data_IF_594253471907
#
_entry.id   IF_594253471907
#
_cell.length_a   1.000
_cell.length_b   1.000
_cell.length_c   1.000
_cell.angle_alpha   90.00
_cell.angle_beta   90.00
_cell.angle_gamma   90.00
#
_symmetry.space_group_name_H-M   'P 1'
#
loop_
_entity.id
_entity.type
_entity.pdbx_description
1 polymer ?
#
# COMPACT_ATOMS: atom_id res chain seq x y z
N UNK A 1 16.39 30.60 -47.99
CA UNK A 1 16.35 30.10 -46.65
C UNK A 1 16.64 29.38 -45.25
N UNK A 2 17.19 30.00 -44.50
CA UNK A 2 18.18 28.94 -43.20
C UNK A 2 17.21 28.52 -41.93
N UNK A 3 17.09 27.55 -42.08
CA UNK A 3 16.49 26.94 -40.74
C UNK A 3 16.85 25.35 -40.73
N UNK A 4 17.89 24.88 -40.04
CA UNK A 4 18.27 24.37 -38.78
C UNK A 4 17.76 23.20 -38.36
N UNK A 5 18.90 22.48 -37.37
CA UNK A 5 18.53 21.09 -37.38
C UNK A 5 17.78 20.58 -36.46
N UNK A 6 17.17 19.12 -36.25
CA UNK A 6 17.21 18.68 -35.34
C UNK A 6 17.55 17.34 -35.30
N UNK A 7 19.43 17.37 -34.78
CA UNK A 7 19.93 16.15 -34.66
C UNK A 7 18.82 15.21 -33.71
N UNK A 8 18.60 14.34 -33.86
CA UNK A 8 18.45 13.08 -32.81
C UNK A 8 17.94 11.49 -34.13
N UNK A 9 18.79 11.11 -34.77
CA UNK A 9 18.76 9.92 -35.38
C UNK A 9 19.37 9.23 -33.94
N UNK A 10 19.13 8.66 -32.79
CA UNK A 10 19.10 8.37 -31.99
C UNK A 10 18.70 6.56 -32.63
N UNK A 11 20.23 6.19 -32.72
CA UNK A 11 20.68 4.38 -32.74
C UNK A 11 19.50 3.56 -31.89
N UNK A 12 18.01 3.25 -32.94
CA UNK A 12 17.82 2.31 -31.91
C UNK A 12 17.76 0.67 -32.27
N UNK A 13 18.73 0.95 -31.55
CA UNK A 13 19.15 -0.94 -31.48
C UNK A 13 18.06 -1.40 -30.80
N UNK A 14 16.88 -2.10 -31.80
CA UNK A 14 16.34 -2.78 -31.13
C UNK A 14 16.55 -4.10 -30.34
N UNK A 15 16.66 -4.03 -29.12
CA UNK A 15 16.91 -4.70 -28.10
C UNK A 15 16.09 -6.28 -27.85
N UNK A 16 16.07 -7.32 -28.78
CA UNK A 16 15.78 -8.44 -29.05
C UNK A 16 15.64 -9.33 -27.59
N UNK A 17 14.87 -9.18 -27.13
CA UNK A 17 14.56 -9.79 -25.28
C UNK A 17 14.95 -11.07 -25.47
N UNK A 18 14.36 -12.33 -27.05
CA UNK A 18 14.86 -13.53 -26.73
C UNK A 18 13.92 -14.04 -28.27
N UNK A 19 14.19 -15.50 -28.42
CA UNK A 19 13.28 -15.72 -29.80
C UNK A 19 12.55 -16.65 -29.17
N UNK A 20 11.23 -17.26 -29.60
CA UNK A 20 10.44 -17.99 -29.07
C UNK A 20 9.86 -18.84 -30.12
N UNK A 21 9.60 -20.01 -30.63
CA UNK A 21 9.07 -20.75 -31.72
C UNK A 21 7.46 -20.67 -31.78
N UNK A 22 6.69 -20.02 -32.12
CA UNK A 22 5.08 -20.83 -32.82
C UNK A 22 4.86 -21.92 -33.70
N UNK A 23 4.53 -23.24 -33.02
CA UNK A 23 4.08 -23.64 -34.39
C UNK A 23 2.62 -23.43 -35.02
N UNK A 24 2.26 -22.96 -34.60
CA UNK A 24 0.82 -21.72 -35.21
C UNK A 24 0.56 -20.30 -34.59
N UNK A 25 0.43 -19.84 -35.55
CA UNK A 25 0.48 -18.36 -35.64
C UNK A 25 -0.82 -17.78 -34.82
N UNK A 26 -2.42 -18.63 -34.87
CA UNK A 26 -3.57 -18.56 -34.51
C UNK A 26 -4.02 -18.74 -33.36
N UNK A 27 -2.64 -19.27 -32.32
CA UNK A 27 -2.92 -19.24 -30.94
C UNK A 27 -2.95 -17.93 -30.13
N UNK A 28 -3.65 -18.20 -29.33
CA UNK A 28 -4.14 -16.79 -28.50
C UNK A 28 -2.90 -16.40 -27.36
N UNK A 29 -2.40 -15.09 -26.98
CA UNK A 29 -1.22 -14.56 -26.50
C UNK A 29 -0.94 -15.20 -25.18
N UNK A 30 -2.31 -15.61 -24.06
CA UNK A 30 -1.96 -16.79 -23.37
C UNK A 30 -1.01 -17.25 -23.39
N UNK A 31 -1.27 -18.11 -24.32
CA UNK A 31 -0.51 -19.93 -24.45
C UNK A 31 0.89 -19.18 -25.02
N UNK A 32 0.71 -18.13 -25.60
CA UNK A 32 1.82 -17.24 -26.33
C UNK A 32 2.98 -16.91 -24.89
N UNK A 33 2.30 -16.21 -23.82
CA UNK A 33 3.09 -16.28 -22.70
C UNK A 33 3.54 -17.36 -21.88
N UNK A 34 2.62 -18.47 -21.71
CA UNK A 34 2.87 -19.85 -21.15
C UNK A 34 4.23 -20.98 -21.76
N UNK A 35 4.17 -20.22 -23.40
CA UNK A 35 5.50 -21.04 -23.93
C UNK A 35 6.82 -19.85 -23.85
N UNK A 36 6.21 -18.64 -23.77
CA UNK A 36 7.47 -17.38 -23.41
C UNK A 36 8.03 -17.90 -21.93
N UNK A 37 7.59 -18.51 -21.16
CA UNK A 37 7.37 -18.65 -19.25
C UNK A 37 8.49 -19.77 -19.50
N UNK A 38 7.98 -20.75 -20.40
CA UNK A 38 8.75 -22.19 -20.54
C UNK A 38 10.08 -22.22 -21.39
N UNK A 39 10.20 -21.12 -22.01
CA UNK A 39 11.18 -21.06 -23.13
C UNK A 39 12.34 -20.18 -22.95
N UNK A 40 11.87 -19.02 -21.96
CA UNK A 40 12.46 -17.77 -21.29
C UNK A 40 12.35 -17.80 -19.78
N UNK A 41 12.93 -18.76 -19.54
CA UNK A 41 13.05 -18.78 -18.20
C UNK A 41 13.48 -17.70 -17.14
N UNK A 42 14.33 -17.12 -17.32
CA UNK A 42 15.40 -15.56 -16.99
C UNK A 42 14.28 -14.36 -17.64
N UNK A 43 13.39 -14.20 -18.48
CA UNK A 43 12.20 -13.61 -18.99
C UNK A 43 11.62 -12.66 -17.68
N UNK A 44 11.54 -11.56 -17.89
CA UNK A 44 10.70 -11.11 -16.55
C UNK A 44 8.80 -11.54 -16.59
N UNK A 45 8.45 -12.11 -15.75
CA UNK A 45 6.76 -12.48 -15.78
C UNK A 45 5.98 -11.34 -16.31
N UNK A 46 6.12 -10.64 -15.12
CA UNK A 46 5.04 -9.03 -15.60
C UNK A 46 5.46 -8.29 -16.48
N UNK A 47 4.64 -8.49 -17.58
CA UNK A 47 4.85 -7.86 -19.04
C UNK A 47 3.54 -7.68 -19.20
N UNK A 48 2.96 -6.84 -20.21
CA UNK A 48 2.15 -7.30 -21.08
C UNK A 48 2.62 -6.77 -22.73
N UNK A 49 1.71 -7.56 -23.63
CA UNK A 49 1.74 -7.54 -24.88
C UNK A 49 1.27 -6.40 -25.29
N UNK A 50 2.01 -6.11 -26.18
CA UNK A 50 2.19 -5.02 -27.02
C UNK A 50 1.29 -4.93 -28.33
N UNK A 51 -0.13 -4.52 -29.00
CA UNK A 51 -0.35 -4.74 -30.21
C UNK A 51 0.32 -4.19 -31.49
N UNK A 52 0.14 -4.13 -32.92
CA UNK A 52 1.06 -3.73 -33.41
C UNK A 52 1.06 -1.47 -33.41
N UNK A 53 -0.24 -1.05 -33.00
CA UNK A 53 0.07 0.25 -32.69
C UNK A 53 0.65 0.60 -31.00
N UNK A 54 0.86 -0.18 -30.68
CA UNK A 54 1.93 -0.06 -29.28
C UNK A 54 1.06 0.08 -27.98
N UNK A 55 -0.41 -0.57 -28.64
CA UNK A 55 -1.40 -0.54 -27.34
C UNK A 55 -1.01 -1.70 -26.26
N UNK A 56 -0.92 -1.99 -24.83
CA UNK A 56 -0.87 -2.71 -23.94
C UNK A 56 -2.42 -3.68 -23.90
N UNK A 57 -1.97 -4.91 -24.38
CA UNK A 57 -2.75 -6.06 -24.05
C UNK A 57 -2.82 -6.18 -23.02
N UNK A 58 -4.61 -6.10 -22.01
CA UNK A 58 -4.38 -6.61 -20.09
C UNK A 58 -4.53 -7.96 -20.27
N UNK A 59 -4.04 -8.77 -19.06
CA UNK A 59 -4.33 -9.77 -19.01
C UNK A 59 -5.57 -10.82 -19.41
N UNK A 60 -5.87 -10.50 -19.30
CA UNK A 60 -8.04 -11.23 -19.30
C UNK A 60 -8.34 -11.21 -21.10
N UNK A 61 -7.36 -10.00 -21.41
CA UNK A 61 -7.66 -10.34 -23.33
C UNK A 61 -6.65 -10.80 -24.00
N UNK A 62 -5.95 -11.61 -23.26
CA UNK A 62 -4.91 -12.81 -24.04
C UNK A 62 -5.28 -13.65 -24.33
N UNK A 63 -6.58 -13.97 -23.91
CA UNK A 63 -7.04 -15.18 -24.19
C UNK A 63 -8.08 -14.74 -25.71
N UNK A 64 -8.30 -14.00 -26.02
CA UNK A 64 -10.01 -13.76 -26.98
C UNK A 64 -8.53 -12.61 -27.83
N UNK A 65 -7.54 -12.27 -28.42
CA UNK A 65 -6.26 -12.22 -28.97
C UNK A 65 -5.65 -13.14 -29.14
N UNK A 66 -5.62 -13.36 -30.77
CA UNK A 66 -4.41 -14.45 -31.62
C UNK A 66 -3.00 -13.39 -31.65
N UNK A 67 -2.21 -14.34 -31.23
CA UNK A 67 -0.39 -14.01 -31.93
C UNK A 67 -0.41 -13.26 -33.22
N UNK A 68 -1.36 -13.90 -34.42
CA UNK A 68 -0.82 -12.75 -35.51
C UNK A 68 -1.83 -11.15 -35.60
N UNK A 69 -3.03 -10.98 -34.69
CA UNK A 69 -3.11 -9.82 -35.10
C UNK A 69 -2.31 -8.90 -34.11
N UNK A 70 -1.60 -9.14 -32.75
CA UNK A 70 -0.15 -8.77 -32.80
C UNK A 70 1.07 -8.15 -33.21
N UNK A 71 1.47 -9.78 -33.75
CA UNK A 71 2.81 -9.78 -34.91
C UNK A 71 2.88 -8.63 -35.56
N UNK A 72 4.25 -8.08 -35.61
CA UNK A 72 4.20 -6.86 -36.47
C UNK A 72 4.50 -7.44 -38.15
N UNK A 73 4.93 -6.29 -39.04
CA UNK A 73 4.93 -7.02 -40.53
C UNK A 73 6.68 -7.88 -40.43
N UNK A 74 7.77 -7.53 -39.22
CA UNK A 74 8.52 -8.32 -38.92
C UNK A 74 8.59 -9.39 -38.49
N UNK A 75 7.39 -9.95 -38.00
CA UNK A 75 7.23 -11.14 -37.21
C UNK A 75 7.93 -11.09 -35.67
N UNK A 76 7.90 -9.58 -34.82
CA UNK A 76 8.02 -9.51 -34.05
C UNK A 76 7.09 -9.07 -33.46
N UNK A 77 7.32 -9.71 -32.03
CA UNK A 77 6.23 -9.04 -30.45
C UNK A 77 6.64 -8.37 -29.52
N UNK A 78 6.00 -7.23 -29.45
CA UNK A 78 6.77 -6.53 -28.60
C UNK A 78 6.02 -6.46 -27.27
N UNK A 79 6.88 -6.43 -26.05
CA UNK A 79 6.33 -6.36 -24.34
C UNK A 79 6.86 -5.67 -23.95
N UNK A 80 6.37 -4.76 -23.46
CA UNK A 80 6.30 -3.94 -22.05
C UNK A 80 6.38 -4.49 -20.66
N UNK A 81 7.59 -4.14 -19.92
CA UNK A 81 7.32 -4.28 -18.33
C UNK A 81 6.31 -3.73 -17.34
N UNK A 82 5.44 -4.93 -17.28
CA UNK A 82 3.89 -4.47 -16.59
C UNK A 82 4.71 -3.72 -14.88
N UNK A 83 4.33 -2.73 -14.54
CA UNK A 83 4.56 -1.70 -13.47
C UNK A 83 3.44 -1.54 -12.69
N UNK A 84 2.11 -1.67 -13.51
CA UNK A 84 1.15 -1.21 -12.67
C UNK A 84 0.49 -1.52 -10.97
N UNK A 85 1.75 -2.20 -10.56
CA UNK A 85 1.22 -2.40 -9.09
C UNK A 85 1.97 -1.15 -8.22
N UNK A 86 1.21 -0.01 -6.96
CA UNK A 86 1.96 0.50 -6.36
C UNK A 86 2.97 0.31 -5.34
N UNK A 87 4.18 1.04 -5.45
CA UNK A 87 4.37 1.02 -3.91
C UNK A 87 3.48 1.75 -3.29
N UNK A 88 3.12 0.85 -2.26
CA UNK A 88 2.33 1.24 -0.88
C UNK A 88 3.15 0.48 0.60
N UNK A 89 3.27 1.71 1.10
CA UNK A 89 4.17 1.93 2.32
C UNK A 89 3.56 0.91 3.68
N UNK A 90 3.92 0.42 4.53
CA UNK A 90 2.85 -0.62 5.43
C UNK A 90 4.09 0.26 6.78
N UNK A 91 2.99 0.46 7.79
CA UNK A 91 3.40 1.21 9.29
C UNK A 91 2.71 0.11 10.63
N UNK A 92 3.72 0.01 11.36
CA UNK A 92 2.34 -0.31 12.46
C UNK A 92 1.81 0.85 13.02
N UNK A 93 0.89 0.15 13.89
CA UNK A 93 -0.27 1.76 14.65
C UNK A 93 0.44 2.62 15.37
N UNK A 94 1.65 2.01 15.81
CA UNK A 94 2.27 2.99 16.67
C UNK A 94 3.40 3.72 16.04
N UNK A 95 3.63 3.86 14.52
CA UNK A 95 4.40 4.77 13.90
C UNK A 95 5.57 4.07 13.45
N UNK A 96 5.65 3.12 13.81
CA UNK A 96 7.18 2.45 13.47
C UNK A 96 7.01 2.11 11.93
N UNK A 97 7.48 2.48 10.73
CA UNK A 97 8.03 2.03 9.21
C UNK A 97 8.01 0.51 9.30
N UNK A 98 7.85 -0.67 8.56
CA UNK A 98 7.67 -1.72 8.58
C UNK A 98 9.00 -2.24 7.36
N UNK A 99 7.98 -1.26 6.27
CA UNK A 99 8.61 -1.45 4.58
C UNK A 99 7.68 -1.34 3.69
N UNK A 100 7.79 -1.52 2.37
CA UNK A 100 6.47 -1.20 1.55
C UNK A 100 6.10 -2.76 0.09
N UNK A 101 5.34 -2.54 0.03
CA UNK A 101 5.07 -3.93 -0.66
C UNK A 101 4.26 -2.70 -2.09
N UNK A 102 4.38 -4.15 -3.17
CA UNK A 102 3.87 -3.47 -4.66
C UNK A 102 2.39 -4.37 -4.29
N UNK A 103 1.32 -3.78 -4.93
CA UNK A 103 -0.28 -3.85 -4.97
C UNK A 103 -0.95 -2.97 -5.60
N UNK A 104 -1.97 -3.36 -5.92
CA UNK A 104 -3.06 -2.62 -7.10
C UNK A 104 -4.53 -2.38 -5.64
N UNK A 105 -4.59 -1.12 -6.17
CA UNK A 105 -5.48 -0.11 -4.81
C UNK A 105 -6.88 -0.80 -5.21
N UNK A 106 -7.23 -1.45 -6.12
CA UNK A 106 -8.26 -1.83 -6.32
C UNK A 106 -8.76 -3.44 -5.82
N UNK A 107 -7.83 -3.69 -5.21
CA UNK A 107 -7.85 -5.02 -4.52
C UNK A 107 -9.14 -4.90 -3.07
N UNK A 108 -9.15 -5.95 -3.20
CA UNK A 108 -9.98 -6.03 -1.84
C UNK A 108 -8.88 -5.79 -0.47
N UNK A 109 -9.51 -5.69 0.45
CA UNK A 109 -8.53 -5.61 1.47
C UNK A 109 -7.92 -7.27 2.49
N UNK A 110 -8.83 -7.88 1.95
CA UNK A 110 -8.34 -9.44 2.13
C UNK A 110 -6.99 -9.89 1.14
N UNK A 111 -7.63 -9.45 -0.52
CA UNK A 111 -6.22 -9.62 -1.02
C UNK A 111 -4.82 -9.30 -0.77
N UNK A 112 -5.16 -7.50 -0.52
CA UNK A 112 -4.47 -7.34 0.32
C UNK A 112 -2.97 -7.65 1.01
N UNK A 113 -3.91 -8.00 2.08
CA UNK A 113 -3.50 -9.15 3.40
C UNK A 113 -2.26 -9.94 2.82
N UNK A 114 -3.17 -10.69 1.63
CA UNK A 114 -1.95 -11.95 0.88
C UNK A 114 -0.80 -11.42 0.46
N UNK A 115 -1.14 -10.25 -0.50
CA UNK A 115 0.77 -9.72 -0.68
C UNK A 115 1.36 -8.70 0.51
N UNK A 116 0.54 -8.77 1.57
CA UNK A 116 1.68 -8.51 2.23
C UNK A 116 1.81 -9.39 2.99
N UNK A 117 1.33 -10.68 2.89
CA UNK A 117 1.89 -11.58 4.13
C UNK A 117 3.01 -12.78 3.06
N UNK A 118 3.04 -12.40 1.50
CA UNK A 118 4.16 -13.10 0.69
C UNK A 118 5.61 -11.88 0.73
N UNK A 119 4.83 -10.63 0.71
CA UNK A 119 6.09 -9.58 0.30
C UNK A 119 7.00 -9.65 1.12
N UNK A 120 6.00 -9.35 2.77
CA UNK A 120 6.99 -8.67 3.71
C UNK A 120 6.82 -9.13 5.29
N UNK A 121 5.55 -9.74 5.15
CA UNK A 121 5.85 -10.57 6.67
C UNK A 121 4.64 -11.69 6.79
N UNK A 122 5.16 -12.56 7.90
CA UNK A 122 4.28 -14.19 7.83
C UNK A 122 3.76 -13.80 9.91
N UNK A 123 2.52 -13.47 9.43
CA UNK A 123 1.55 -13.80 10.46
C UNK A 123 0.01 -12.69 10.63
N UNK A 124 -0.60 -13.11 11.81
CA UNK A 124 -1.46 -11.97 11.79
C UNK A 124 -1.49 -10.88 12.15
N UNK A 125 -2.35 -9.86 11.63
CA UNK A 125 -2.23 -8.52 12.35
C UNK A 125 -3.40 -7.89 11.70
N UNK A 126 -4.42 -6.28 12.84
CA UNK A 126 -5.10 -6.23 12.07
C UNK A 126 -5.11 -4.98 10.97
N UNK A 127 -5.89 -4.95 9.98
CA UNK A 127 -5.67 -3.23 9.01
C UNK A 127 -6.39 -1.92 9.92
N UNK A 128 -6.10 -0.84 9.91
CA UNK A 128 -6.77 0.34 10.33
C UNK A 128 -6.78 1.03 8.96
N UNK A 129 -8.24 1.21 9.43
CA UNK A 129 -9.01 2.11 8.28
C UNK A 129 -8.75 3.40 8.59
N UNK A 130 -8.99 4.60 7.66
CA UNK A 130 -8.12 5.89 7.58
C UNK A 130 -8.16 6.68 8.79
N UNK A 131 -9.34 6.41 9.29
CA UNK A 131 -9.12 6.99 10.87
C UNK A 131 -8.27 6.52 12.06
N UNK A 132 -7.57 5.53 11.81
CA UNK A 132 -6.80 4.61 12.64
C UNK A 132 -7.92 3.59 13.23
N UNK A 133 -9.10 3.40 12.66
CA UNK A 133 -9.89 2.02 13.74
C UNK A 133 -9.78 0.66 12.93
N UNK A 134 -9.55 -0.55 13.93
CA UNK A 134 -9.11 -1.74 13.37
C UNK A 134 -10.54 -2.15 12.26
N UNK A 135 -9.66 -2.58 11.44
CA UNK A 135 -10.85 -3.23 10.50
C UNK A 135 -10.77 -4.50 10.77
N UNK A 136 -12.10 -5.21 10.93
CA UNK A 136 -12.55 -6.68 11.54
C UNK A 136 -12.35 -7.62 10.29
N UNK A 137 -12.05 -8.95 10.63
CA UNK A 137 -11.73 -9.77 9.44
C UNK A 137 -12.83 -10.04 8.44
N UNK A 138 -14.05 -10.45 9.06
CA UNK A 138 -14.82 -9.77 8.23
C UNK A 138 -15.44 -8.50 7.23
N UNK A 139 -14.80 -7.65 7.70
CA UNK A 139 -15.33 -6.28 6.89
C UNK A 139 -14.01 -6.49 5.92
N UNK A 140 -12.64 -6.94 6.07
CA UNK A 140 -11.90 -7.47 4.90
C UNK A 140 -12.15 -7.61 3.35
N UNK A 141 -13.26 -8.21 3.24
CA UNK A 141 -13.78 -8.50 2.14
C UNK A 141 -14.95 -7.96 1.57
N UNK A 142 -15.41 -6.77 2.36
CA UNK A 142 -16.34 -5.30 1.79
C UNK A 142 -15.65 -3.64 1.22
N UNK A 143 -13.98 -4.01 1.84
CA UNK A 143 -13.45 -3.20 1.54
C UNK A 143 -12.43 -2.95 0.45
N UNK A 144 -11.92 -2.05 -0.55
CA UNK A 144 -10.63 -1.98 -0.97
C UNK A 144 -9.93 -1.62 -0.33
N UNK A 145 -8.64 -1.93 -1.02
CA UNK A 145 -7.10 -1.67 -0.70
C UNK A 145 -7.29 -0.02 -0.40
N UNK A 146 -8.02 0.73 -1.21
CA UNK A 146 -8.03 2.40 -1.19
C UNK A 146 -8.62 2.71 0.27
N UNK A 147 -9.43 2.09 1.07
CA UNK A 147 -10.56 2.39 1.98
C UNK A 147 -9.40 2.44 3.21
N UNK A 148 -7.82 1.69 3.34
CA UNK A 148 -7.24 1.49 3.97
C UNK A 148 -5.82 2.40 4.04
N UNK A 149 -5.41 2.63 2.45
CA UNK A 149 -4.71 3.29 1.85
C UNK A 149 -4.87 4.84 2.69
N UNK A 150 -4.10 5.72 3.38
CA UNK A 150 -3.75 7.04 3.83
C UNK A 150 -2.33 7.57 3.08
N UNK A 151 -2.33 8.47 2.24
CA UNK A 151 -1.23 8.80 2.11
C UNK A 151 -0.04 7.86 1.65
N UNK A 152 -0.44 6.87 0.55
CA UNK A 152 0.74 5.65 0.26
C UNK A 152 0.58 4.84 0.91
N UNK A 153 0.54 4.74 2.09
CA UNK A 153 0.30 3.86 3.46
C UNK A 153 -0.97 3.46 3.63
N UNK A 154 -0.32 1.77 4.14
CA UNK A 154 -1.62 1.06 5.03
C UNK A 154 -0.84 0.91 6.18
N UNK A 155 -1.58 1.66 7.51
CA UNK A 155 -1.60 1.07 8.72
C UNK A 155 -2.19 -0.46 9.49
N UNK A 156 -1.22 -1.21 9.92
CA UNK A 156 -1.33 -2.08 10.67
C UNK A 156 -0.81 -2.37 12.16
N UNK A 157 -2.20 -3.30 12.61
CA UNK A 157 -1.82 -3.62 14.23
C UNK A 157 -1.55 -5.00 14.70
N UNK A 158 -0.11 -5.50 14.96
CA UNK A 158 0.20 -6.61 15.31
C UNK A 158 -0.96 -6.85 16.87
N UNK A 159 -0.58 -7.90 16.86
CA UNK A 159 -1.21 -9.02 18.40
C UNK A 159 -0.40 -8.62 19.18
N UNK A 160 -1.01 -7.83 20.14
CA UNK A 160 0.42 -7.54 21.60
C UNK A 160 -0.03 -9.31 22.56
N UNK A 161 0.99 -9.18 22.87
CA UNK A 161 0.72 -10.60 23.70
C UNK A 161 0.40 -10.12 24.94
N UNK A 162 -1.14 -10.61 25.24
CA UNK A 162 -1.73 -10.64 26.54
C UNK A 162 -1.35 -11.56 27.84
N UNK A 163 -0.08 -10.97 28.54
CA UNK A 163 0.07 -11.34 29.67
C UNK A 163 -1.10 -11.13 30.21
N UNK A 164 -1.50 -12.32 30.72
CA UNK A 164 -2.94 -12.96 31.31
C UNK A 164 -2.89 -11.88 33.17
N UNK A 165 -3.45 -10.76 33.09
CA UNK A 165 -3.61 -10.72 34.30
C UNK A 165 -5.32 -11.33 34.53
N UNK A 166 -6.00 -11.97 35.54
CA UNK A 166 -7.19 -12.51 34.87
C UNK A 166 -8.04 -11.58 35.82
N UNK A 167 -9.03 -11.09 35.44
CA UNK A 167 -10.07 -10.12 36.07
C UNK A 167 -10.65 -10.70 37.14
N UNK A 168 -10.42 -10.53 38.42
CA UNK A 168 -11.00 -11.28 39.26
C UNK A 168 -12.73 -10.66 39.94
N UNK A 169 -13.57 -11.06 39.13
CA UNK A 169 -14.91 -10.75 39.29
C UNK A 169 -15.34 -11.42 40.72
N UNK A 170 -15.11 -10.85 41.63
CA UNK A 170 -15.31 -10.57 42.99
C UNK A 170 -17.59 -10.39 43.41
N UNK A 171 -17.92 -11.79 43.43
CA UNK A 171 -19.37 -11.36 43.29
C UNK A 171 -20.03 -10.64 44.44
N UNK A 172 -21.18 -10.01 44.02
CA UNK A 172 -21.96 -9.63 45.27
C UNK A 172 -23.35 -9.55 44.93
N UNK A 173 -24.25 -10.10 45.30
CA UNK A 173 -25.94 -9.70 45.44
C UNK A 173 -27.01 -9.09 44.73
N UNK A 174 -28.06 -9.45 44.52
CA UNK A 174 -29.05 -8.83 44.53
C UNK A 174 -29.29 -7.48 44.60
N UNK A 175 -30.27 -6.91 44.19
CA UNK A 175 -31.61 -6.41 44.35
C UNK A 175 -32.04 -5.00 43.05
N UNK A 176 -33.20 -5.07 42.51
CA UNK A 176 -34.17 -4.55 42.23
C UNK A 176 -34.24 -2.84 41.86
N UNK A 177 -34.35 -2.30 40.90
CA UNK A 177 -35.65 -1.62 40.30
C UNK A 177 -35.70 -0.66 39.39
N UNK A 178 -35.93 -0.49 38.61
CA UNK A 178 -36.83 0.84 37.46
C UNK A 178 -36.14 2.25 37.03
N UNK A 179 -35.85 2.68 35.72
CA UNK A 179 -36.48 3.77 34.81
C UNK A 179 -35.46 4.84 34.86
N UNK A 180 -35.43 5.16 33.56
CA UNK A 180 -35.25 6.43 33.05
C UNK A 180 -33.71 6.93 32.59
N UNK A 181 -33.87 7.18 31.17
CA UNK A 181 -32.71 8.28 30.33
C UNK A 181 -31.91 9.37 31.43
N UNK A 182 -30.80 8.97 31.10
CA UNK A 182 -29.81 10.58 30.80
C UNK A 182 -28.60 9.95 30.44
N UNK A 183 -28.12 10.70 29.22
CA UNK A 183 -26.85 11.07 28.82
C UNK A 183 -25.86 11.43 29.49
N UNK A 184 -24.30 10.42 29.67
CA UNK A 184 -23.77 10.51 30.50
C UNK A 184 -22.29 9.97 29.85
N UNK A 185 -21.62 10.89 28.90
CA UNK A 185 -20.45 10.62 28.69
C UNK A 185 -19.61 10.67 30.17
N UNK A 186 -19.36 9.08 29.85
CA UNK A 186 -18.06 8.91 31.42
C UNK A 186 -16.58 9.63 31.19
N UNK A 187 -16.10 10.76 31.72
CA UNK A 187 -14.60 11.56 31.76
C UNK A 187 -13.58 10.66 31.75
N UNK A 188 -13.11 9.56 31.09
CA UNK A 188 -11.79 8.93 31.46
C UNK A 188 -10.48 9.37 32.27
N UNK A 189 -10.56 9.55 32.96
CA UNK A 189 -9.37 9.94 34.06
C UNK A 189 -8.06 9.95 33.38
N UNK A 190 -7.73 11.01 33.30
CA UNK A 190 -6.41 11.85 32.66
C UNK A 190 -5.19 11.04 33.72
N UNK A 191 -4.59 9.62 32.72
CA UNK A 191 -3.77 9.66 33.08
C UNK A 191 -2.59 10.32 32.48
N UNK A 192 -1.54 11.18 33.25
CA UNK A 192 -0.73 11.87 32.33
C UNK A 192 -0.45 11.68 31.61
N UNK A 193 -0.33 12.09 30.17
CA UNK A 193 0.61 11.65 28.92
C UNK A 193 1.56 12.82 28.26
N UNK A 194 2.85 12.47 28.86
CA UNK A 194 3.79 12.85 28.17
C UNK A 194 3.65 13.11 26.94
N UNK A 195 3.82 14.26 26.16
CA UNK A 195 3.92 14.37 24.60
C UNK A 195 5.34 15.45 24.15
N UNK A 196 5.68 13.94 23.81
CA UNK A 196 6.84 15.44 22.95
C UNK A 196 6.94 15.57 21.59
N UNK A 197 7.33 16.71 21.17
CA UNK A 197 7.28 17.56 20.33
C UNK A 197 8.75 17.27 19.46
N UNK A 198 8.83 17.43 18.62
CA UNK A 198 10.12 17.50 17.90
C UNK A 198 9.93 18.23 16.74
N UNK A 199 10.69 19.39 16.41
CA UNK A 199 10.56 20.75 15.24
C UNK A 199 11.94 20.31 14.41
N UNK A 200 11.76 20.14 12.98
CA UNK A 200 12.88 20.29 11.99
C UNK A 200 13.13 21.33 10.96
N UNK A 201 12.42 22.70 11.42
CA UNK A 201 12.33 24.35 11.02
C UNK A 201 12.45 25.56 11.48
N UNK A 202 13.15 26.43 11.83
CA UNK A 202 13.19 27.75 12.86
C UNK A 202 11.80 28.14 12.54
N UNK A 203 11.43 28.29 11.14
CA UNK A 203 9.84 29.21 11.05
C UNK A 203 8.53 28.98 11.94
N UNK A 204 8.45 27.31 12.44
CA UNK A 204 7.46 26.71 12.95
C UNK A 204 7.50 26.55 14.73
N UNK A 205 8.77 27.55 15.37
CA UNK A 205 9.54 27.52 16.67
C UNK A 205 8.40 28.25 17.14
N UNK A 206 8.08 29.89 17.20
CA UNK A 206 6.66 30.26 17.36
C UNK A 206 5.37 29.66 17.94
N UNK A 207 5.06 28.68 16.57
CA UNK A 207 3.83 27.76 16.74
C UNK A 207 3.75 27.13 17.92
N UNK A 208 5.12 26.24 18.07
CA UNK A 208 5.20 25.34 18.46
C UNK A 208 5.23 25.97 20.30
N UNK A 209 5.73 27.06 20.64
CA UNK A 209 5.63 27.69 22.14
C UNK A 209 3.98 27.93 22.28
N UNK A 210 3.20 28.33 21.25
CA UNK A 210 2.01 28.68 21.52
C UNK A 210 1.20 27.59 21.83
N UNK A 211 1.24 26.53 20.80
CA UNK A 211 0.94 24.90 21.33
C UNK A 211 1.15 24.57 22.68
N UNK A 212 2.37 24.42 22.82
CA UNK A 212 2.70 24.07 24.16
C UNK A 212 2.10 25.04 25.40
N UNK A 213 1.98 26.41 25.19
CA UNK A 213 1.39 26.78 26.60
C UNK A 213 0.25 26.85 26.40
N UNK A 214 -0.90 26.76 25.46
CA UNK A 214 -1.96 26.11 25.35
C UNK A 214 -2.37 24.43 25.67
N UNK A 215 -1.67 23.71 25.56
CA UNK A 215 -1.89 22.52 26.25
C UNK A 215 -1.22 22.73 27.97
N UNK A 216 -0.32 23.47 27.88
CA UNK A 216 -0.01 23.17 29.73
C UNK A 216 -0.91 23.80 31.04
N UNK A 217 -1.92 24.70 30.23
CA UNK A 217 -3.40 24.99 30.73
C UNK A 217 -4.45 23.69 30.76
N UNK A 218 -4.27 22.64 29.99
CA UNK A 218 -4.81 21.80 29.75
C UNK A 218 -4.38 20.73 30.62
N UNK A 219 -3.42 21.17 31.38
CA UNK A 219 -2.78 19.81 32.43
C UNK A 219 -1.81 19.03 32.20
N UNK A 220 -1.51 18.98 30.70
CA UNK A 220 -0.60 18.11 30.05
C UNK A 220 1.01 18.93 30.10
N UNK A 221 1.94 18.18 30.47
CA UNK A 221 3.66 18.34 30.64
C UNK A 221 4.13 18.16 29.48
N UNK A 222 4.78 19.48 29.06
CA UNK A 222 5.22 19.38 27.75
C UNK A 222 6.54 19.90 27.61
N UNK A 223 7.05 18.89 26.69
CA UNK A 223 9.00 19.24 26.40
C UNK A 223 9.28 19.46 25.05
N UNK A 224 9.94 20.90 25.00
CA UNK A 224 10.94 21.50 23.93
C UNK A 224 11.67 20.88 23.50
N UNK A 225 12.50 20.13 22.45
CA UNK A 225 13.71 19.61 22.49
C UNK A 225 14.28 20.62 21.23
N UNK A 226 14.80 21.78 21.55
CA UNK A 226 15.29 22.76 20.10
C UNK A 226 17.07 22.46 20.53
N UNK A 227 17.02 21.56 19.20
CA UNK A 227 18.39 21.41 18.33
C UNK A 227 18.78 22.83 17.84
N UNK A 228 19.75 23.68 18.74
CA UNK A 228 20.15 24.33 17.54
C UNK A 228 21.29 24.12 16.47
N UNK A 229 21.12 24.17 15.47
CA UNK A 229 21.66 23.79 13.87
C UNK A 229 22.48 24.81 14.33
N UNK A 230 23.68 24.80 14.34
CA UNK A 230 25.06 26.27 14.17
C UNK A 230 25.01 25.94 12.67
N UNK A 231 24.76 26.69 11.95
CA UNK A 231 25.61 26.72 10.11
C UNK A 231 26.62 26.98 10.36
#
# INVERSE_FOLDING_TARGET
>A
VIGEADINQSNQKSDVLGVIRLTDVNVNLKSVRELMAHELPTFHRDFLFLTQERIPVLKHQEEHISAIDVLNGTNALFVTRNFDRWRIGIKKAGGSVIGFVFADRNLSVTDLRSEINEQLLDGEFAFCDRNGWPVLSNQEQALFAWDVICQGVVTIQLPQNKVTTPLHLRGSKDCRKRKKHSTGFTIQEFSKKDIVISYARSEADEHARKLKAQLEVLGAQVFLVCHKIIL
#
